data_IF_652335791699
#
_entry.id   IF_652335791699
#
_cell.length_a   1.000
_cell.length_b   1.000
_cell.length_c   1.000
_cell.angle_alpha   90.00
_cell.angle_beta   90.00
_cell.angle_gamma   90.00
#
_symmetry.space_group_name_H-M   'P 1'
#
loop_
_entity.id
_entity.type
_entity.pdbx_description
1 polymer ?
#
# COMPACT_ATOMS: atom_id res chain seq x y z
N UNK A 1 -6.88 9.26 -1.98
CA UNK A 1 -7.06 7.50 -2.88
C UNK A 1 -6.26 8.18 -3.97
N UNK A 2 -5.81 6.58 -4.44
CA UNK A 2 -4.48 6.69 -5.56
C UNK A 2 -5.49 5.83 -6.78
N UNK A 3 -5.65 6.78 -7.54
CA UNK A 3 -6.75 5.78 -8.88
C UNK A 3 -5.84 6.06 -10.18
N UNK A 4 -5.72 5.68 -11.48
CA UNK A 4 -5.37 6.11 -12.25
C UNK A 4 -6.44 5.47 -13.64
N UNK A 5 -7.12 6.65 -14.19
CA UNK A 5 -8.06 5.47 -15.17
C UNK A 5 -8.50 6.27 -16.09
N UNK A 6 -8.16 5.61 -17.74
CA UNK A 6 -8.06 5.92 -18.85
C UNK A 6 -9.43 5.64 -19.62
N UNK A 7 -10.09 6.75 -20.18
CA UNK A 7 -11.06 6.55 -20.93
C UNK A 7 -12.23 5.75 -20.33
N UNK A 8 -12.58 5.66 -18.97
CA UNK A 8 -13.31 4.94 -18.15
C UNK A 8 -13.45 3.60 -18.34
N UNK A 9 -12.49 2.75 -19.53
CA UNK A 9 -12.31 1.42 -19.45
C UNK A 9 -11.20 0.76 -18.97
N UNK A 10 -9.93 1.12 -18.31
CA UNK A 10 -9.04 1.09 -17.75
C UNK A 10 -8.52 1.43 -16.56
N UNK A 11 -8.56 0.93 -15.37
CA UNK A 11 -8.04 1.78 -14.32
C UNK A 11 -6.90 0.44 -13.57
N UNK A 12 -6.03 1.17 -12.64
CA UNK A 12 -5.33 1.30 -11.58
C UNK A 12 -5.21 1.47 -10.66
N UNK A 13 -5.50 0.74 -9.29
CA UNK A 13 -5.53 1.13 -7.84
C UNK A 13 -4.48 0.44 -6.97
N UNK A 14 -4.24 0.93 -5.87
CA UNK A 14 -3.10 0.63 -5.05
C UNK A 14 -2.39 1.25 -4.18
N UNK A 15 -1.80 1.04 -3.59
CA UNK A 15 -0.42 1.66 -2.93
C UNK A 15 0.11 2.59 -3.39
N UNK A 16 0.68 2.50 -4.37
CA UNK A 16 1.71 3.36 -4.94
C UNK A 16 1.75 4.64 -5.53
N UNK A 17 2.52 5.58 -4.65
CA UNK A 17 3.03 6.92 -5.22
C UNK A 17 3.12 7.15 -6.21
N UNK A 18 3.06 8.84 -6.60
CA UNK A 18 4.08 8.75 -8.40
C UNK A 18 5.43 9.65 -7.55
N UNK A 19 6.73 9.02 -7.18
CA UNK A 19 7.92 9.64 -7.06
C UNK A 19 9.06 8.79 -7.14
N UNK A 20 10.19 9.06 -6.82
CA UNK A 20 11.55 7.96 -7.24
C UNK A 20 11.13 6.85 -6.67
N UNK A 21 11.17 6.67 -5.44
CA UNK A 21 11.02 5.84 -4.15
C UNK A 21 10.09 4.16 -5.03
N UNK A 22 9.04 4.83 -5.54
CA UNK A 22 8.04 4.03 -6.37
C UNK A 22 8.40 3.36 -6.85
N UNK A 23 9.68 3.67 -8.33
CA UNK A 23 9.57 3.23 -9.64
C UNK A 23 11.25 2.47 -9.96
N UNK A 24 12.20 2.90 -8.50
CA UNK A 24 13.46 2.37 -8.14
C UNK A 24 14.43 3.13 -8.29
N UNK A 25 14.02 4.40 -9.02
CA UNK A 25 15.14 5.74 -9.09
C UNK A 25 15.46 6.49 -7.88
N UNK A 26 15.41 5.98 -6.56
CA UNK A 26 15.76 6.22 -5.31
C UNK A 26 17.24 5.64 -5.04
N UNK A 27 17.85 6.43 -4.23
CA UNK A 27 19.29 5.46 -4.69
C UNK A 27 19.65 5.20 -2.98
N UNK A 28 18.66 5.79 -1.73
CA UNK A 28 18.44 5.70 -0.74
C UNK A 28 17.76 4.56 -0.21
N UNK A 29 16.23 4.24 -1.00
CA UNK A 29 15.23 3.87 -0.04
C UNK A 29 14.20 3.78 -1.45
N UNK A 30 14.09 2.55 -0.87
CA UNK A 30 12.54 2.02 -2.15
C UNK A 30 11.44 1.22 -1.65
N UNK A 31 9.86 1.31 -2.42
CA UNK A 31 8.98 0.17 -2.02
C UNK A 31 8.74 -0.59 -2.63
N UNK A 32 9.00 -1.57 -1.71
CA UNK A 32 7.23 -2.77 -1.81
C UNK A 32 6.47 -2.14 -2.07
N UNK A 33 5.72 -2.57 -3.03
CA UNK A 33 4.45 -1.75 -3.02
C UNK A 33 3.41 -2.89 -4.28
N UNK A 34 2.45 -2.84 -4.25
CA UNK A 34 1.27 -3.61 -4.77
C UNK A 34 -0.17 -2.78 -5.35
N UNK A 35 -0.05 -2.86 -7.06
CA UNK A 35 -1.71 -2.13 -7.54
C UNK A 35 -1.93 -3.58 -8.22
N UNK A 36 -3.10 -3.07 -8.42
CA UNK A 36 -4.34 -4.25 -9.43
C UNK A 36 -4.47 -3.19 -10.61
N UNK A 37 -4.72 -3.79 -11.79
CA UNK A 37 -5.09 -3.54 -12.89
C UNK A 37 -6.60 -3.92 -13.33
N UNK A 38 -7.17 -3.42 -13.26
CA UNK A 38 -8.82 -3.17 -13.60
C UNK A 38 -9.23 -3.17 -14.81
N UNK A 39 -10.84 -4.05 -15.33
CA UNK A 39 -10.85 -3.62 -16.53
C UNK A 39 -12.27 -3.92 -16.61
N UNK A 40 -13.14 -2.82 -17.26
CA UNK A 40 -14.90 -3.08 -17.20
C UNK A 40 -15.06 -2.75 -15.91
N UNK A 41 -16.22 -3.36 -15.50
CA UNK A 41 -17.76 -2.75 -14.59
C UNK A 41 -17.12 -2.37 -13.33
N UNK A 42 -16.18 -2.44 -12.61
CA UNK A 42 -14.80 -1.72 -11.59
C UNK A 42 -14.88 -0.59 -11.64
N UNK A 43 -14.08 -0.56 -12.78
CA UNK A 43 -13.93 1.00 -13.49
C UNK A 43 -14.98 2.29 -13.76
N UNK A 44 -16.17 1.64 -13.48
CA UNK A 44 -16.90 2.45 -13.55
C UNK A 44 -17.44 3.59 -11.97
N UNK A 45 -17.40 2.25 -11.57
CA UNK A 45 -16.99 2.82 -9.61
C UNK A 45 -15.91 3.68 -8.97
N UNK A 46 -14.79 3.30 -10.21
CA UNK A 46 -13.78 4.55 -9.87
C UNK A 46 -14.21 5.79 -10.14
N UNK A 47 -14.62 5.89 -11.60
CA UNK A 47 -15.16 6.88 -12.12
C UNK A 47 -15.97 7.34 -11.52
N UNK A 48 -17.22 7.19 -10.55
CA UNK A 48 -17.78 7.64 -9.70
C UNK A 48 -17.18 8.23 -8.50
N UNK A 49 -16.56 7.96 -8.07
CA UNK A 49 -15.60 8.14 -6.94
C UNK A 49 -14.75 9.38 -7.30
N UNK A 50 -14.33 9.61 -8.52
CA UNK A 50 -13.15 10.37 -8.91
C UNK A 50 -14.21 10.97 -9.16
N UNK A 51 -15.31 11.86 -9.67
CA UNK A 51 -16.01 12.51 -9.48
C UNK A 51 -16.94 12.76 -8.84
N UNK A 52 -17.01 12.33 -7.99
CA UNK A 52 -17.37 12.33 -6.44
C UNK A 52 -16.45 13.47 -5.51
N UNK A 53 -15.51 13.27 -5.76
CA UNK A 53 -14.14 14.50 -5.35
C UNK A 53 -13.85 15.50 -5.96
N UNK A 54 -13.93 15.68 -7.39
CA UNK A 54 -13.91 16.56 -8.04
C UNK A 54 -14.87 17.21 -8.13
N UNK A 55 -15.97 17.19 -7.78
CA UNK A 55 -17.20 18.39 -8.06
C UNK A 55 -17.36 18.35 -6.30
N UNK A 56 -16.44 17.81 -5.81
CA UNK A 56 -17.08 18.37 -4.19
C UNK A 56 -16.77 19.29 -3.73
N UNK A 57 -17.16 20.17 -3.19
CA UNK A 57 -16.85 21.81 -2.63
C UNK A 57 -15.60 21.74 -1.80
N UNK A 58 -15.05 21.00 -1.41
CA UNK A 58 -13.83 20.44 -0.67
C UNK A 58 -12.52 20.69 -2.10
N UNK A 59 -12.99 20.04 -3.34
CA UNK A 59 -11.83 19.79 -4.16
C UNK A 59 -11.59 21.80 -5.05
N UNK A 60 -11.00 22.47 -4.41
CA UNK A 60 -10.84 23.65 -5.12
C UNK A 60 -9.36 23.59 -5.53
N UNK A 61 -9.69 24.70 -7.40
CA UNK A 61 -8.33 24.99 -7.68
C UNK A 61 -6.52 24.86 -7.10
N UNK A 62 -6.00 24.23 -7.22
CA UNK A 62 -4.51 24.77 -7.06
C UNK A 62 -4.07 26.34 -6.92
N UNK A 63 -4.11 26.67 -7.38
CA UNK A 63 -3.77 28.22 -8.02
C UNK A 63 -4.84 29.37 -6.69
N UNK A 64 -5.75 28.59 -6.30
CA UNK A 64 -6.59 29.63 -5.02
C UNK A 64 -6.14 29.31 -3.72
N UNK A 65 -4.85 28.63 -3.50
CA UNK A 65 -4.39 27.78 -2.38
C UNK A 65 -2.72 28.59 -2.34
N UNK A 66 -1.94 28.49 -3.46
CA UNK A 66 -1.21 29.16 -3.96
C UNK A 66 -0.62 29.88 -4.88
N UNK A 67 -0.67 31.67 -4.81
CA UNK A 67 -0.42 32.27 -5.44
C UNK A 67 0.96 32.35 -6.72
N UNK A 68 2.00 31.48 -6.51
CA UNK A 68 3.21 30.82 -7.29
C UNK A 68 2.82 30.37 -8.23
N UNK A 69 1.65 29.25 -8.17
CA UNK A 69 0.89 28.18 -8.98
C UNK A 69 0.36 28.56 -10.51
N UNK A 70 0.55 30.09 -10.26
CA UNK A 70 -0.47 30.61 -11.91
C UNK A 70 1.04 30.17 -13.08
N UNK A 71 0.95 29.13 -13.29
CA UNK A 71 1.17 28.72 -14.46
C UNK A 71 0.03 28.38 -15.50
N UNK A 72 -0.08 29.64 -16.10
CA UNK A 72 -1.11 29.18 -17.43
C UNK A 72 -0.45 28.75 -18.24
N UNK A 73 -0.27 27.58 -18.66
CA UNK A 73 -0.03 26.56 -19.67
C UNK A 73 -1.09 26.42 -20.30
N UNK A 74 -0.87 26.25 -21.99
CA UNK A 74 -2.57 25.59 -22.61
C UNK A 74 -2.30 24.22 -22.45
N UNK A 75 -3.37 23.34 -22.80
CA UNK A 75 -3.31 21.80 -22.79
C UNK A 75 -2.43 20.98 -23.24
N UNK A 76 -2.07 21.82 -24.62
CA UNK A 76 -1.40 21.56 -25.68
C UNK A 76 0.09 21.47 -25.44
N UNK A 77 0.64 23.31 -24.44
CA UNK A 77 1.98 23.03 -24.28
C UNK A 77 2.37 22.17 -23.17
N UNK A 78 1.44 22.14 -22.52
CA UNK A 78 1.50 21.01 -20.92
C UNK A 78 1.93 19.93 -21.63
N UNK A 79 1.26 19.24 -22.42
CA UNK A 79 1.57 18.06 -23.55
C UNK A 79 2.92 18.02 -24.06
N UNK A 80 3.08 18.93 -24.88
CA UNK A 80 3.81 18.77 -26.01
C UNK A 80 5.13 18.97 -24.83
N UNK A 81 6.04 19.71 -23.95
CA UNK A 81 6.60 19.73 -22.80
C UNK A 81 6.42 18.20 -22.59
N UNK A 82 5.77 17.82 -21.91
CA UNK A 82 5.67 16.02 -21.09
C UNK A 82 6.42 14.86 -22.27
N UNK A 83 5.50 15.32 -23.73
CA UNK A 83 5.88 14.48 -24.19
C UNK A 83 7.38 14.63 -25.10
N UNK A 84 8.17 15.57 -25.08
CA UNK A 84 9.52 15.90 -25.36
C UNK A 84 10.34 15.41 -24.26
N UNK A 85 10.18 15.89 -22.97
CA UNK A 85 10.72 15.26 -21.83
C UNK A 85 10.69 13.70 -21.58
N UNK A 86 9.68 13.00 -21.59
CA UNK A 86 9.78 11.79 -22.06
C UNK A 86 10.54 10.88 -22.98
N UNK A 87 10.20 11.79 -24.51
CA UNK A 87 11.11 11.37 -25.26
C UNK A 87 12.76 11.91 -25.63
N UNK A 88 13.15 12.97 -24.45
CA UNK A 88 14.66 12.51 -24.29
C UNK A 88 15.63 11.39 -23.71
N UNK A 89 16.31 10.71 -24.52
CA UNK A 89 17.50 9.61 -23.62
C UNK A 89 17.53 10.04 -22.70
N UNK A 90 18.48 11.31 -22.31
CA UNK A 90 18.99 11.66 -21.29
C UNK A 90 17.68 11.39 -19.88
N UNK A 91 16.90 11.60 -19.73
CA UNK A 91 15.98 11.31 -18.92
C UNK A 91 15.19 10.35 -18.29
N UNK A 92 15.39 9.14 -18.97
CA UNK A 92 14.86 7.64 -18.59
C UNK A 92 16.23 7.04 -19.02
N UNK A 93 16.50 5.68 -18.22
CA UNK A 93 17.52 5.24 -18.56
C UNK A 93 16.98 4.07 -20.20
N UNK A 94 17.78 3.59 -21.00
CA UNK A 94 17.68 2.72 -22.31
C UNK A 94 16.88 1.52 -21.96
N UNK A 95 16.79 1.16 -20.93
CA UNK A 95 15.84 -0.47 -20.49
C UNK A 95 14.26 0.13 -20.50
N UNK A 96 13.85 1.29 -20.04
CA UNK A 96 12.91 1.95 -19.99
C UNK A 96 11.99 1.99 -21.43
N UNK A 97 12.96 2.50 -22.12
CA UNK A 97 12.35 2.98 -23.56
C UNK A 97 12.45 1.12 -24.13
N UNK A 98 13.32 0.71 -23.74
CA UNK A 98 13.52 -1.01 -23.94
C UNK A 98 11.28 -1.96 -23.76
N UNK A 99 11.45 -1.73 -22.53
CA UNK A 99 10.24 -2.16 -22.00
C UNK A 99 9.07 -1.49 -22.29
N UNK A 100 9.11 -0.51 -22.81
CA UNK A 100 8.07 0.46 -23.36
C UNK A 100 7.87 -0.11 -24.97
N UNK A 101 8.74 -0.36 -25.57
CA UNK A 101 8.75 -1.17 -27.37
C UNK A 101 8.21 -2.59 -26.73
N UNK A 102 8.77 -2.88 -26.20
CA UNK A 102 8.18 -4.35 -25.71
C UNK A 102 6.65 -4.56 -24.86
N UNK A 103 5.94 -3.32 -24.57
CA UNK A 103 4.62 -3.29 -23.62
C UNK A 103 3.63 -4.38 -24.18
N UNK A 104 3.71 -4.04 -25.84
CA UNK A 104 2.46 -4.82 -26.63
C UNK A 104 2.44 -6.54 -26.38
N UNK A 105 3.79 -6.60 -26.54
CA UNK A 105 4.13 -8.08 -26.03
C UNK A 105 4.18 -8.45 -24.58
N UNK A 106 4.51 -7.84 -23.71
CA UNK A 106 4.47 -7.86 -22.26
C UNK A 106 2.54 -8.37 -21.90
N UNK A 107 1.52 -7.42 -22.27
CA UNK A 107 0.80 -7.31 -22.12
C UNK A 107 -0.28 -8.94 -22.83
N UNK A 108 0.16 -9.62 -24.33
CA UNK A 108 0.40 -10.77 -24.56
C UNK A 108 0.64 -11.82 -23.74
N UNK A 109 1.75 -11.44 -23.43
CA UNK A 109 2.50 -12.37 -22.36
C UNK A 109 1.61 -12.74 -20.85
N UNK A 110 0.92 -11.80 -19.84
CA UNK A 110 0.25 -11.77 -19.14
C UNK A 110 -0.82 -12.26 -19.21
N UNK A 111 -1.56 -12.23 -20.53
CA UNK A 111 -2.78 -12.68 -20.77
C UNK A 111 -2.75 -14.45 -21.28
N UNK A 112 -1.29 -14.65 -21.91
CA UNK A 112 -1.29 -15.93 -21.94
C UNK A 112 -0.61 -17.04 -20.92
N UNK A 113 -0.03 -16.58 -20.08
CA UNK A 113 0.24 -16.84 -18.46
C UNK A 113 -0.84 -16.81 -17.51
N UNK A 114 -1.67 -16.24 -17.87
CA UNK A 114 -3.22 -16.09 -16.67
C UNK A 114 -2.91 -15.23 -16.12
N UNK A 115 -2.31 -14.55 -15.51
CA UNK A 115 -1.96 -13.24 -15.10
C UNK A 115 -2.91 -12.21 -15.18
N UNK A 116 -3.82 -12.17 -16.03
CA UNK A 116 -5.27 -11.52 -16.36
C UNK A 116 -6.06 -12.40 -15.97
N UNK A 117 -7.25 -12.17 -15.26
CA UNK A 117 -8.17 -13.19 -14.58
C UNK A 117 -9.40 -12.57 -15.16
N UNK A 118 -10.32 -13.53 -15.74
CA UNK A 118 -11.87 -13.19 -15.59
C UNK A 118 -12.06 -12.84 -14.37
N UNK A 119 -13.01 -12.16 -14.07
CA UNK A 119 -13.50 -12.31 -12.46
C UNK A 119 -15.11 -12.03 -12.22
N UNK A 120 -16.00 -12.35 -11.83
CA UNK A 120 -17.58 -12.02 -11.25
C UNK A 120 -17.56 -11.04 -10.68
N UNK A 121 -16.94 -10.93 -9.97
CA UNK A 121 -17.00 -9.99 -9.05
C UNK A 121 -15.70 -9.17 -8.13
N UNK A 122 -15.96 -8.22 -8.21
CA UNK A 122 -15.00 -6.45 -7.63
C UNK A 122 -15.72 -5.72 -7.59
N UNK A 123 -15.29 -5.31 -6.26
CA UNK A 123 -16.20 -3.77 -5.67
C UNK A 123 -15.28 -3.17 -5.51
N UNK A 124 -15.17 -2.02 -6.38
CA UNK A 124 -14.39 -0.57 -5.91
C UNK A 124 -15.18 0.22 -4.51
N UNK A 125 -14.69 0.17 -3.37
CA UNK A 125 -14.97 0.83 -2.15
C UNK A 125 -14.46 1.83 -2.03
N UNK A 126 -14.93 2.99 -2.06
CA UNK A 126 -14.49 4.61 -1.46
C UNK A 126 -15.11 5.29 -0.67
N UNK A 127 -14.06 5.92 0.42
CA UNK A 127 -15.14 6.76 1.27
C UNK A 127 -15.18 7.91 0.67
N UNK A 128 -16.23 8.63 1.44
CA UNK A 128 -16.68 9.66 0.55
C UNK A 128 -15.67 11.08 0.88
N UNK A 129 -16.15 11.69 -0.02
CA UNK A 129 -15.08 13.49 0.18
C UNK A 129 -15.57 13.86 1.40
N UNK A 130 -14.69 14.94 2.46
CA UNK A 130 -14.89 15.16 3.80
C UNK A 130 -15.08 13.88 4.45
N UNK A 131 -14.57 12.57 4.39
CA UNK A 131 -14.92 11.79 5.72
C UNK A 131 -14.63 12.01 7.00
N UNK A 132 -13.95 12.92 7.24
CA UNK A 132 -14.20 13.21 8.41
C UNK A 132 -14.47 14.65 8.83
N UNK A 133 -15.81 14.99 8.88
CA UNK A 133 -15.66 16.87 9.23
C UNK A 133 -15.06 17.28 10.98
N UNK A 134 -14.62 16.83 11.77
CA UNK A 134 -14.65 17.28 12.65
C UNK A 134 -15.45 17.11 14.06
N UNK A 135 -16.53 16.58 13.56
CA UNK A 135 -18.04 16.68 14.18
C UNK A 135 -17.74 15.66 15.67
N UNK A 136 -16.60 14.57 15.17
CA UNK A 136 -16.38 13.34 16.28
C UNK A 136 -14.70 13.79 16.73
N UNK A 137 -14.24 14.88 16.31
CA UNK A 137 -12.77 15.12 17.01
C UNK A 137 -11.99 14.21 15.59
N UNK A 138 -11.13 13.65 16.55
CA UNK A 138 -10.44 12.60 15.91
C UNK A 138 -10.88 10.74 15.45
N UNK A 139 -11.86 10.84 15.83
CA UNK A 139 -12.79 9.82 15.89
C UNK A 139 -13.11 10.12 14.52
N UNK A 140 -14.57 8.45 14.21
CA UNK A 140 -14.74 8.46 12.90
C UNK A 140 -15.01 6.70 12.52
N UNK A 141 -15.09 6.85 11.14
CA UNK A 141 -15.13 5.80 10.29
C UNK A 141 -15.22 5.84 8.53
N UNK A 142 -15.32 4.89 8.13
CA UNK A 142 -15.41 4.98 6.87
C UNK A 142 -16.21 3.67 6.10
N UNK A 143 -16.09 4.28 4.84
CA UNK A 143 -17.22 2.84 4.18
C UNK A 143 -16.31 1.57 4.04
N UNK A 144 -14.78 2.28 3.74
CA UNK A 144 -13.54 1.61 3.45
C UNK A 144 -13.54 0.53 4.89
N UNK A 145 -13.50 1.45 6.18
CA UNK A 145 -13.18 0.43 7.17
C UNK A 145 -14.12 -0.18 7.76
N UNK A 146 -15.55 -0.31 7.14
CA UNK A 146 -16.49 -1.10 7.73
C UNK A 146 -16.41 -2.03 6.88
N UNK A 147 -16.33 -1.80 5.32
CA UNK A 147 -15.78 -2.82 4.86
C UNK A 147 -14.81 -3.85 5.27
N UNK A 148 -13.71 -3.60 5.64
CA UNK A 148 -12.81 -4.37 6.10
C UNK A 148 -12.51 -5.37 7.47
N UNK A 149 -13.57 -4.50 8.15
CA UNK A 149 -14.11 -4.97 9.22
C UNK A 149 -15.12 -5.55 9.04
N UNK A 150 -16.15 -5.81 8.13
CA UNK A 150 -16.66 -6.95 7.85
C UNK A 150 -16.07 -8.29 7.41
N UNK A 151 -15.30 -7.97 6.08
CA UNK A 151 -14.40 -8.68 5.98
C UNK A 151 -13.51 -10.11 6.97
N UNK A 152 -13.01 -9.25 7.96
CA UNK A 152 -12.66 -9.98 8.79
C UNK A 152 -13.56 -10.65 10.25
N UNK A 153 -14.29 -10.26 9.79
CA UNK A 153 -15.30 -11.31 11.02
C UNK A 153 -16.24 -11.96 9.96
N UNK A 154 -16.13 -12.15 8.79
CA UNK A 154 -16.52 -13.21 7.55
C UNK A 154 -15.49 -14.17 7.72
N UNK A 155 -14.08 -13.95 7.79
CA UNK A 155 -13.23 -14.83 7.77
C UNK A 155 -13.53 -16.11 8.72
N UNK A 156 -13.10 -17.58 8.08
CA UNK A 156 -13.48 -18.63 8.11
C UNK A 156 -12.09 -19.09 8.83
N UNK A 157 -11.37 -19.14 7.94
CA UNK A 157 -9.68 -20.05 7.43
C UNK A 157 -8.49 -19.13 8.08
N UNK A 158 -8.29 -18.36 7.72
CA UNK A 158 -7.03 -17.69 7.44
C UNK A 158 -7.34 -15.86 6.66
N UNK A 159 -6.30 -14.78 7.35
CA UNK A 159 -6.22 -13.94 6.90
C UNK A 159 -4.95 -13.63 6.94
N UNK A 160 -4.30 -12.96 5.90
CA UNK A 160 -2.74 -12.33 5.38
C UNK A 160 -3.32 -10.80 5.44
N UNK A 161 -2.46 -10.06 5.72
CA UNK A 161 -2.13 -8.62 5.99
C UNK A 161 -0.43 -8.19 5.29
N UNK A 162 -0.19 -7.53 4.45
CA UNK A 162 0.49 -6.41 4.06
C UNK A 162 0.31 -5.04 4.67
N UNK A 163 0.81 -4.43 5.65
CA UNK A 163 0.40 -3.35 5.82
C UNK A 163 2.09 -1.97 6.16
N UNK A 164 2.34 -1.17 5.69
CA UNK A 164 3.75 -0.47 6.00
C UNK A 164 3.52 0.41 7.84
N UNK A 165 2.34 0.39 7.88
CA UNK A 165 2.01 1.22 8.96
C UNK A 165 1.04 0.24 10.25
N UNK A 166 1.38 -0.21 10.87
CA UNK A 166 0.55 -1.08 12.04
C UNK A 166 0.09 -0.20 13.58
N UNK A 167 -0.15 0.34 13.17
CA UNK A 167 -0.91 1.35 14.46
C UNK A 167 -2.31 0.44 14.73
N UNK A 168 -2.31 -0.48 16.11
CA UNK A 168 -3.75 -0.77 16.69
C UNK A 168 -4.27 -0.02 17.52
N UNK A 169 -5.74 -0.11 17.79
CA UNK A 169 -6.68 0.22 18.57
C UNK A 169 -6.83 -0.85 19.40
N UNK A 170 -7.62 -0.66 20.94
CA UNK A 170 -8.20 -1.44 21.57
C UNK A 170 -9.28 -2.33 20.39
N UNK A 171 -10.28 -2.14 19.61
CA UNK A 171 -11.29 -2.57 18.45
C UNK A 171 -10.83 -3.61 17.92
N UNK A 172 -9.29 -2.65 17.25
CA UNK A 172 -8.66 -3.85 15.89
C UNK A 172 -7.77 -4.94 16.62
N UNK A 173 -7.44 -4.82 18.22
CA UNK A 173 -7.23 -5.93 18.66
C UNK A 173 -8.37 -7.01 19.06
N UNK A 174 -9.48 -6.48 19.30
CA UNK A 174 -10.42 -7.03 19.37
C UNK A 174 -10.89 -7.96 18.51
N UNK A 175 -11.16 -7.06 17.53
CA UNK A 175 -11.29 -7.93 15.87
C UNK A 175 -10.57 -9.45 15.34
N UNK A 176 -9.02 -8.73 15.71
CA UNK A 176 -8.13 -9.92 15.68
C UNK A 176 -8.13 -11.36 16.33
N UNK A 177 -7.91 -10.97 17.97
CA UNK A 177 -8.42 -11.51 18.97
C UNK A 177 -10.02 -12.67 18.61
N UNK A 178 -11.03 -12.28 18.44
CA UNK A 178 -12.03 -12.52 17.85
C UNK A 178 -11.88 -13.28 16.98
N UNK A 179 -11.20 -13.45 16.01
CA UNK A 179 -11.00 -14.29 14.53
C UNK A 179 -9.88 -15.54 14.87
N UNK A 180 -8.97 -15.59 15.05
CA UNK A 180 -7.95 -16.21 16.16
C UNK A 180 -8.89 -17.41 17.07
N UNK A 181 -9.59 -16.65 18.00
CA UNK A 181 -10.58 -17.52 18.45
C UNK A 181 -11.90 -18.09 17.90
N UNK A 182 -11.96 -17.93 16.73
CA UNK A 182 -13.13 -18.45 15.69
C UNK A 182 -12.07 -19.87 15.24
N UNK A 183 -10.64 -19.86 15.37
CA UNK A 183 -9.56 -20.75 14.70
C UNK A 183 -9.71 -19.49 13.57
N UNK A 184 -9.15 -18.78 13.28
CA UNK A 184 -8.92 -18.07 11.68
C UNK A 184 -7.33 -17.92 11.92
N UNK A 185 -6.55 -18.63 11.22
CA UNK A 185 -5.35 -18.01 11.39
C UNK A 185 -4.94 -16.69 10.85
N UNK A 186 -3.99 -15.73 11.69
CA UNK A 186 -4.14 -14.18 11.18
C UNK A 186 -2.59 -14.29 11.02
N UNK A 187 -1.97 -13.53 9.98
CA UNK A 187 -0.48 -12.73 9.93
C UNK A 187 -0.83 -11.58 9.38
N UNK A 188 0.19 -10.90 9.85
CA UNK A 188 0.62 -9.34 9.97
C UNK A 188 2.07 -9.15 9.46
N UNK A 189 2.48 -8.91 8.02
CA UNK A 189 3.65 -8.03 7.76
C UNK A 189 3.73 -6.78 7.77
N UNK A 190 4.64 -6.16 8.37
CA UNK A 190 5.05 -4.89 8.39
C UNK A 190 6.10 -4.29 8.60
N UNK A 191 6.53 -3.23 8.32
CA UNK A 191 8.25 -2.86 8.38
C UNK A 191 8.61 -2.95 9.50
N UNK A 192 9.80 -3.43 9.96
CA UNK A 192 11.11 -3.33 10.81
C UNK A 192 11.44 -2.02 10.86
N UNK A 193 11.90 -1.82 12.47
CA UNK A 193 12.41 -0.54 12.29
C UNK A 193 13.70 0.13 11.99
N UNK A 194 14.25 -1.21 11.06
CA UNK A 194 15.45 -0.82 10.38
C UNK A 194 14.74 -0.45 8.91
N UNK A 195 13.76 -1.23 8.59
CA UNK A 195 13.48 -1.00 6.89
C UNK A 195 12.18 0.11 7.03
N UNK A 196 12.05 0.73 8.12
CA UNK A 196 10.73 1.54 8.14
C UNK A 196 11.27 3.03 7.70
N UNK A 197 10.50 3.73 6.76
CA UNK A 197 10.44 5.15 6.87
C UNK A 197 9.75 6.03 8.03
N UNK A 198 8.98 5.73 8.35
CA UNK A 198 7.89 6.40 9.41
C UNK A 198 8.16 5.79 11.05
N UNK A 199 9.06 6.83 11.26
CA UNK A 199 9.48 6.55 12.68
C UNK A 199 8.42 6.81 13.81
N UNK A 200 7.25 7.77 13.63
CA UNK A 200 6.03 8.00 14.25
C UNK A 200 4.72 6.55 14.27
N UNK A 201 5.08 6.58 13.19
CA UNK A 201 4.12 4.95 13.39
C UNK A 201 4.71 3.80 13.95
N UNK A 202 5.94 3.90 13.61
CA UNK A 202 6.65 2.57 13.81
C UNK A 202 6.82 2.56 15.50
N UNK A 203 7.21 3.81 15.95
CA UNK A 203 6.79 3.98 17.17
C UNK A 203 5.68 3.73 18.38
N UNK A 204 4.51 4.04 17.40
CA UNK A 204 3.09 3.02 18.11
C UNK A 204 2.97 1.83 18.34
N UNK A 205 3.74 1.05 17.33
CA UNK A 205 3.16 0.09 16.18
C UNK A 205 4.27 -0.79 17.58
N UNK A 206 5.23 -0.02 18.01
CA UNK A 206 6.53 -1.12 19.02
C UNK A 206 5.70 -1.02 20.02
N UNK A 207 5.05 0.07 20.82
CA UNK A 207 4.44 0.03 21.57
C UNK A 207 2.77 -0.47 22.16
N UNK A 208 2.51 -1.03 20.60
CA UNK A 208 1.18 -2.20 20.49
C UNK A 208 1.92 -3.70 20.08
N UNK A 209 3.05 -4.04 20.14
CA UNK A 209 3.93 -4.80 19.50
C UNK A 209 3.23 -6.75 20.53
N UNK A 210 3.38 -6.19 21.70
CA UNK A 210 3.32 -7.27 22.85
C UNK A 210 1.75 -7.79 23.11
N UNK A 211 0.83 -6.55 22.81
CA UNK A 211 -0.49 -6.29 23.00
C UNK A 211 -1.47 -7.20 22.03
N UNK A 212 -0.46 -7.03 20.89
CA UNK A 212 -0.77 -7.98 19.27
C UNK A 212 -0.63 -8.84 19.47
N UNK A 213 0.58 -9.01 19.87
CA UNK A 213 1.36 -11.03 20.07
C UNK A 213 0.20 -11.71 21.02
N UNK A 214 -0.46 -11.19 22.22
CA UNK A 214 -1.20 -11.92 22.99
C UNK A 214 -2.65 -12.06 22.35
N UNK A 215 -2.78 -11.76 21.12
CA UNK A 215 -3.93 -11.64 20.60
C UNK A 215 -4.13 -12.90 20.03
N UNK A 216 -2.45 -13.45 19.35
CA UNK A 216 -2.57 -14.92 18.95
C UNK A 216 -2.19 -14.50 17.52
N UNK A 217 -2.03 -13.53 16.79
CA UNK A 217 -1.74 -13.04 15.67
C UNK A 217 -0.21 -13.67 15.19
N UNK A 218 0.41 -13.95 13.78
CA UNK A 218 1.37 -14.01 14.02
C UNK A 218 2.11 -12.92 13.31
N UNK A 219 3.23 -12.18 13.69
CA UNK A 219 3.30 -11.01 13.20
C UNK A 219 5.05 -11.54 12.41
N UNK A 220 5.50 -10.44 11.32
CA UNK A 220 6.28 -10.74 10.84
C UNK A 220 6.88 -9.17 10.88
N UNK A 221 8.03 -8.82 10.69
CA UNK A 221 8.55 -7.36 9.96
C UNK A 221 9.77 -7.45 9.20
N UNK A 222 9.34 -7.16 8.22
CA UNK A 222 10.09 -6.66 7.21
C UNK A 222 11.90 -6.30 6.39
N UNK A 223 12.11 -6.82 5.99
CA UNK A 223 13.96 -6.50 5.86
C UNK A 223 14.46 -5.62 5.42
N UNK A 224 15.10 -4.27 5.82
CA UNK A 224 15.92 -3.43 5.00
C UNK A 224 16.35 -3.97 3.24
N UNK A 225 16.86 -5.38 4.03
CA UNK A 225 17.65 -5.78 2.80
C UNK A 225 17.19 -7.26 2.44
N UNK A 226 15.53 -7.37 2.39
CA UNK A 226 15.13 -8.47 2.00
C UNK A 226 15.77 -8.65 0.71
N UNK A 227 15.43 -10.20 0.14
CA UNK A 227 15.80 -10.65 -0.89
C UNK A 227 15.05 -10.43 -2.19
N UNK A 228 13.80 -10.55 -2.41
CA UNK A 228 12.97 -10.58 -2.99
C UNK A 228 13.13 -8.63 -4.04
N UNK A 229 13.63 -8.06 -3.50
CA UNK A 229 14.12 -6.78 -4.08
C UNK A 229 14.68 -7.19 -5.29
N UNK A 230 15.53 -8.53 -5.44
CA UNK A 230 16.44 -8.37 -6.37
C UNK A 230 15.06 -9.12 -8.04
N UNK A 231 13.87 -9.58 -7.59
CA UNK A 231 13.02 -9.88 -8.46
C UNK A 231 12.27 -8.33 -8.86
N UNK A 232 12.04 -8.09 -8.15
CA UNK A 232 10.77 -6.39 -7.99
C UNK A 232 11.68 -5.18 -8.46
N UNK A 233 12.99 -5.12 -8.17
CA UNK A 233 13.65 -3.64 -8.60
C UNK A 233 14.13 -4.43 -9.58
N UNK A 234 13.88 -3.27 -10.67
CA UNK A 234 14.60 -3.42 -12.19
C UNK A 234 16.32 -3.65 -12.16
N UNK A 235 16.62 -4.71 -12.28
CA UNK A 235 18.01 -5.39 -11.90
C UNK A 235 19.15 -4.59 -12.67
N UNK A 236 18.37 -3.83 -13.83
CA UNK A 236 19.13 -2.48 -14.66
C UNK A 236 19.83 -1.58 -13.99
N UNK A 237 19.15 -1.24 -12.34
CA UNK A 237 19.58 -0.15 -11.65
C UNK A 237 20.71 -0.53 -10.57
N UNK A 238 20.91 -1.81 -10.73
CA UNK A 238 21.68 -2.25 -9.15
C UNK A 238 22.75 -3.29 -9.57
N UNK A 239 23.39 -3.17 -10.74
CA UNK A 239 24.21 -4.05 -11.72
C UNK A 239 25.86 -3.17 -10.79
N UNK A 240 25.67 -1.82 -10.08
CA UNK A 240 27.21 -0.89 -9.66
C UNK A 240 27.12 -0.53 -8.76
N UNK A 241 25.93 -0.18 -7.67
CA UNK A 241 25.73 0.25 -6.81
C UNK A 241 26.79 0.02 -5.63
N UNK A 242 27.74 0.96 -4.83
CA UNK A 242 28.60 0.67 -3.87
C UNK A 242 27.78 0.36 -2.64
N UNK A 243 26.90 1.47 -2.11
CA UNK A 243 25.87 0.83 -1.22
C UNK A 243 23.97 0.48 -2.07
N UNK A 244 23.25 -0.38 -1.06
CA UNK A 244 22.24 -0.98 -1.80
C UNK A 244 20.91 -0.31 -0.89
N UNK A 245 20.15 0.47 -1.34
CA UNK A 245 19.45 1.44 -0.52
C UNK A 245 18.45 -0.21 -0.10
N UNK A 246 17.64 0.82 1.05
CA UNK A 246 17.15 0.12 2.22
C UNK A 246 15.57 -0.09 1.24
N UNK A 247 15.14 -1.16 1.13
CA UNK A 247 13.52 -1.90 0.82
C UNK A 247 12.84 -1.94 2.04
N UNK A 248 11.84 -0.73 1.59
CA UNK A 248 10.39 -1.00 3.18
C UNK A 248 9.26 -1.31 2.03
N UNK A 249 8.40 -2.23 2.74
CA UNK A 249 6.79 -2.82 2.78
C UNK A 249 6.66 -1.37 2.73
N UNK A 250 5.43 -1.20 1.46
CA UNK A 250 4.67 0.05 1.31
C UNK A 250 3.40 -0.62 0.53
N UNK A 251 3.12 -2.13 0.74
CA UNK A 251 1.54 -2.62 0.14
C UNK A 251 0.69 -2.77 1.27
N UNK A 252 -0.08 -2.68 0.93
CA UNK A 252 -1.76 -2.16 1.69
C UNK A 252 -2.68 -3.29 1.06
N UNK A 253 -2.42 -4.49 1.76
CA UNK A 253 -2.94 -5.84 0.81
C UNK A 253 -3.94 -6.50 2.14
N UNK A 254 -5.00 -7.56 1.98
CA UNK A 254 -5.22 -8.53 2.60
C UNK A 254 -5.80 -9.85 1.66
N UNK A 255 -5.80 -11.07 2.49
CA UNK A 255 -6.02 -11.87 1.65
C UNK A 255 -7.09 -12.71 3.07
N UNK A 256 -8.27 -13.00 2.30
CA UNK A 256 -8.74 -13.97 3.18
C UNK A 256 -9.50 -14.99 2.37
N UNK A 257 -9.30 -16.13 3.52
CA UNK A 257 -9.97 -17.62 2.82
C UNK A 257 -9.10 -18.18 1.85
N UNK A 258 -7.86 -17.49 1.47
CA UNK A 258 -7.63 -18.07 -0.05
C UNK A 258 -8.60 -17.37 -1.29
N UNK A 259 -9.64 -17.21 -1.11
CA UNK A 259 -10.94 -16.53 -1.88
C UNK A 259 -11.13 -14.66 -2.69
N UNK A 260 -10.33 -13.99 -1.13
CA UNK A 260 -10.76 -12.59 -1.53
C UNK A 260 -9.40 -11.85 -1.59
N UNK A 261 -9.00 -11.41 -2.27
CA UNK A 261 -7.94 -10.25 -2.25
C UNK A 261 -8.15 -8.72 -2.13
N UNK A 262 -8.27 -8.00 -1.06
CA UNK A 262 -8.25 -6.45 -0.88
C UNK A 262 -6.96 -5.85 -1.79
N UNK A 263 -6.87 -5.03 -2.10
CA UNK A 263 -5.37 -4.41 -2.72
C UNK A 263 -6.65 -2.60 -2.87
N UNK A 264 -5.52 -1.72 -2.17
CA UNK A 264 -5.66 -0.11 -1.75
C UNK A 264 -5.11 0.66 -1.08
N UNK A 265 -5.28 1.45 -0.65
CA UNK A 265 -4.60 2.88 -0.15
C UNK A 265 -4.57 2.68 1.46
N UNK A 266 -5.30 1.66 2.29
CA UNK A 266 -5.88 1.46 3.25
C UNK A 266 -4.56 1.06 4.42
N UNK A 267 -3.28 1.89 5.42
CA UNK A 267 -2.78 1.43 6.20
C UNK A 267 -3.92 0.77 7.50
N UNK A 268 -3.24 0.23 8.37
CA UNK A 268 -3.86 -0.81 8.83
C UNK A 268 -3.44 0.23 10.49
N UNK A 269 -3.97 1.70 10.21
CA UNK A 269 -4.10 2.63 11.20
C UNK A 269 -5.34 3.62 11.76
N UNK A 270 -5.03 4.28 13.03
CA UNK A 270 -6.37 5.24 12.99
C UNK A 270 -6.13 6.11 11.94
N UNK A 271 -5.80 6.92 11.70
CA UNK A 271 -5.43 8.04 10.45
C UNK A 271 -6.03 7.47 9.25
N UNK A 272 -5.93 6.41 8.87
CA UNK A 272 -6.84 5.72 7.42
C UNK A 272 -8.17 5.37 8.12
N UNK A 273 -8.65 5.12 9.23
CA UNK A 273 -9.37 4.71 10.14
C UNK A 273 -10.42 5.94 9.85
N UNK A 274 -10.19 6.98 10.41
CA UNK A 274 -10.78 7.79 11.05
C UNK A 274 -11.09 9.13 10.18
N UNK A 275 -9.54 9.52 9.39
CA UNK A 275 -9.24 10.75 8.79
C UNK A 275 -8.83 11.00 7.73
N UNK A 276 -7.79 9.80 6.49
CA UNK A 276 -8.00 10.18 5.51
C UNK A 276 -9.06 9.61 4.56
N UNK A 277 -9.23 9.55 3.46
CA UNK A 277 -9.97 8.94 2.48
C UNK A 277 -9.67 7.97 1.99
N UNK A 278 -10.05 6.94 2.22
CA UNK A 278 -9.08 5.71 1.58
C UNK A 278 -10.20 4.89 0.31
N UNK A 279 -9.48 4.37 -0.20
CA UNK A 279 -9.96 3.44 -1.51
C UNK A 279 -9.54 1.69 -2.07
N UNK A 280 -10.10 0.98 -2.12
CA UNK A 280 -9.55 -0.50 -1.87
C UNK A 280 -10.48 -0.93 -3.40
N UNK A 281 -9.67 -2.02 -3.62
CA UNK A 281 -10.30 -3.19 -4.58
C UNK A 281 -10.99 -4.18 -3.69
N UNK A 282 -11.96 -4.78 -4.16
CA UNK A 282 -11.84 -6.18 -2.75
C UNK A 282 -12.50 -7.47 -4.18
N UNK A 283 -11.46 -8.18 -4.56
CA UNK A 283 -11.74 -8.96 -5.25
C UNK A 283 -12.20 -10.52 -4.72
N UNK A 284 -13.24 -10.98 -4.91
CA UNK A 284 -13.91 -12.39 -5.24
C UNK A 284 -13.03 -13.72 -6.25
N UNK A 285 -12.09 -14.02 -5.77
CA UNK A 285 -11.67 -14.68 -7.03
C UNK A 285 -10.39 -15.56 -6.41
N UNK A 286 -10.75 -17.11 -5.99
CA UNK A 286 -9.22 -17.96 -5.54
C UNK A 286 -8.50 -17.74 -6.61
N UNK A 287 -8.63 -17.63 -7.44
CA UNK A 287 -7.21 -16.97 -8.67
C UNK A 287 -6.68 -15.67 -8.11
N UNK A 288 -7.07 -14.75 -7.91
CA UNK A 288 -6.17 -13.43 -7.91
C UNK A 288 -6.08 -13.66 -6.29
N UNK A 289 -6.86 -14.33 -5.25
CA UNK A 289 -6.68 -14.46 -4.03
C UNK A 289 -4.98 -15.50 -4.25
N UNK A 290 -4.97 -16.45 -4.67
CA UNK A 290 -4.01 -17.59 -4.69
C UNK A 290 -2.45 -16.85 -4.99
N UNK A 291 -2.78 -16.01 -6.22
CA UNK A 291 -1.88 -14.92 -7.13
C UNK A 291 -1.50 -13.95 -5.85
N UNK A 292 -2.06 -13.27 -5.23
CA UNK A 292 -1.48 -12.34 -4.38
C UNK A 292 -0.81 -13.09 -3.21
N UNK A 293 -1.64 -14.38 -2.42
CA UNK A 293 -0.75 -15.28 -1.26
C UNK A 293 -0.04 -15.23 -1.64
N UNK A 294 0.83 -15.98 -2.89
CA UNK A 294 2.08 -16.60 -3.27
C UNK A 294 2.97 -15.26 -3.42
N UNK A 295 2.73 -13.95 -3.46
CA UNK A 295 3.37 -13.03 -3.32
C UNK A 295 4.19 -12.64 -2.09
N UNK A 296 2.85 -12.63 -1.14
CA UNK A 296 2.78 -12.38 0.42
C UNK A 296 4.06 -13.27 0.98
N UNK A 297 3.67 -14.60 0.54
CA UNK A 297 4.61 -15.91 1.07
C UNK A 297 6.02 -15.98 0.75
N UNK A 298 6.34 -15.37 -0.29
CA UNK A 298 7.49 -14.84 -0.72
C UNK A 298 8.35 -14.01 0.22
N UNK A 299 8.16 -12.69 0.33
CA UNK A 299 7.49 -11.74 1.56
C UNK A 299 7.60 -12.35 3.04
N UNK A 300 7.02 -13.38 3.80
CA UNK A 300 6.90 -14.32 4.83
C UNK A 300 8.21 -14.96 4.94
N UNK A 301 9.25 -15.19 4.15
CA UNK A 301 10.27 -15.86 3.91
C UNK A 301 10.99 -15.08 4.87
N UNK A 302 12.23 -15.91 5.57
CA UNK A 302 13.14 -15.52 6.73
C UNK A 302 14.59 -14.49 5.91
N UNK A 303 14.28 -14.66 4.55
CA UNK A 303 15.15 -13.94 3.85
C UNK A 303 14.69 -12.70 3.82
N UNK A 304 13.15 -12.37 4.03
CA UNK A 304 12.95 -10.97 3.45
C UNK A 304 12.21 -10.55 4.84
N UNK A 305 11.84 -11.54 5.65
CA UNK A 305 11.22 -10.53 6.77
C UNK A 305 11.37 -11.72 8.08
N UNK A 306 11.31 -11.36 9.28
CA UNK A 306 11.44 -11.34 10.78
C UNK A 306 10.17 -12.08 10.68
N UNK A 307 9.83 -12.93 11.82
CA UNK A 307 9.12 -13.79 12.28
C UNK A 307 9.65 -12.78 14.01
N UNK A 308 8.33 -12.21 14.63
CA UNK A 308 7.99 -11.49 15.79
C UNK A 308 7.71 -12.51 16.74
N UNK A 309 8.27 -12.22 17.80
CA UNK A 309 7.79 -13.53 19.14
C UNK A 309 8.20 -13.03 20.40
N UNK A 310 7.35 -13.59 21.40
CA UNK A 310 8.05 -12.60 23.18
C UNK A 310 9.26 -12.22 22.92
N UNK A 311 10.43 -13.27 22.99
CA UNK A 311 11.77 -13.39 23.29
C UNK A 311 12.66 -12.39 22.11
N UNK A 312 11.91 -12.44 20.87
CA UNK A 312 12.51 -12.01 20.08
C UNK A 312 12.19 -10.78 18.67
N UNK A 313 12.87 -9.93 18.55
CA UNK A 313 12.57 -8.64 17.25
C UNK A 313 13.85 -7.82 16.98
N UNK A 314 14.00 -7.64 15.44
CA UNK A 314 15.15 -7.05 15.36
C UNK A 314 15.24 -5.31 15.44
N UNK A 315 14.53 -5.04 16.52
CA UNK A 315 15.18 -3.29 17.04
C UNK A 315 16.68 -2.94 17.26
N UNK A 316 17.46 -4.33 18.09
CA UNK A 316 18.47 -4.07 18.62
C UNK A 316 19.71 -4.44 17.25
N UNK A 317 19.43 -4.70 16.49
CA UNK A 317 20.21 -4.25 15.15
C UNK A 317 20.75 -3.02 14.57
N UNK A 318 19.49 -2.21 15.21
CA UNK A 318 19.12 -1.24 14.48
C UNK A 318 20.28 0.05 15.45
N UNK A 319 20.66 1.10 14.52
CA UNK A 319 22.00 2.20 14.84
C UNK A 319 20.90 2.66 16.49
N UNK A 320 22.02 3.19 17.47
CA UNK A 320 21.54 3.30 18.67
C UNK A 320 20.89 5.24 18.48
N UNK A 321 21.21 5.87 17.47
CA UNK A 321 20.32 6.82 17.30
C UNK A 321 19.20 6.84 16.68
N UNK A 322 18.61 6.09 15.67
CA UNK A 322 17.51 5.75 15.20
C UNK A 322 16.47 4.80 16.18
N UNK A 323 16.65 3.99 17.25
CA UNK A 323 16.69 3.25 18.51
C UNK A 323 15.94 4.83 19.35
N UNK A 324 16.62 5.61 19.94
CA UNK A 324 16.41 6.74 20.41
C UNK A 324 15.26 7.27 19.67
N UNK A 325 15.76 7.96 18.54
CA UNK A 325 14.48 9.41 17.67
C UNK A 325 13.20 8.43 17.84
N UNK A 326 13.34 6.77 17.55
CA UNK A 326 11.82 6.64 17.87
C UNK A 326 11.64 5.84 18.96
N UNK A 327 12.30 5.79 20.64
CA UNK A 327 11.64 5.72 21.47
C UNK A 327 11.22 7.67 21.99
N UNK A 328 11.89 8.28 21.25
CA UNK A 328 11.37 9.85 21.72
C UNK A 328 9.53 9.91 21.07
N UNK A 329 9.87 9.17 20.32
CA UNK A 329 8.02 9.92 19.30
C UNK A 329 7.14 8.68 19.65
N UNK A 330 7.07 7.95 21.11
CA UNK A 330 6.46 7.24 21.50
C UNK A 330 5.06 8.24 22.71
N UNK A 331 5.94 9.69 22.74
CA UNK A 331 5.24 10.77 23.26
C UNK A 331 3.59 10.70 22.65
N UNK A 332 4.11 10.67 20.93
CA UNK A 332 2.88 11.07 19.92
C UNK A 332 1.50 10.21 20.19
N UNK A 333 0.14 11.08 20.37
CA UNK A 333 -1.23 10.52 20.56
C UNK A 333 -1.48 9.59 19.09
N UNK A 334 -1.69 7.98 19.39
CA UNK A 334 -1.89 7.31 18.43
C UNK A 334 -3.06 7.77 17.33
N UNK A 335 -3.98 8.48 17.95
CA UNK A 335 -5.45 9.02 17.25
C UNK A 335 -4.89 9.68 15.68
N UNK A 336 -4.16 10.22 15.96
CA UNK A 336 -3.22 11.23 14.50
C UNK A 336 -1.86 10.47 13.75
N UNK A 337 -1.54 9.28 14.22
CA UNK A 337 -0.88 8.57 13.40
C UNK A 337 -1.26 7.55 12.46
#
# INVERSE_FOLDING_TARGET
>A
NKTFIVDGQVAITGGRNIADEYFDYDHEYNFRDRDVLLLGKAVSSMNTSFDDFWSSSLSIPAAEVDEETTLVVTQEATYAMLHEYACDPDNFWPQVREKLELLPKAFQTIKENGKLAWVDDVEFISDLPGKNDGSQGLGGGGVTTTALINLINQAEKSIDIQTPYLITTALSQGLFLDAVQRGVKVRILTNSLASTDNLEAFSAYQSDREALLETGVEIYEFRPDAASRLEFMTGALHTTLEDIPTFGLHAKSMVVDSQISVIGTFNFDPRSANLNTECIAVIHSPVIASNVLNSMEVDFQSENSWRITPEFNPDANVGNLKRFKTWTRKVLPKGIL
#
